data_IF_173411991121
#
_entry.id   IF_173411991121
#
_cell.length_a   1.000
_cell.length_b   1.000
_cell.length_c   1.000
_cell.angle_alpha   90.00
_cell.angle_beta   90.00
_cell.angle_gamma   90.00
#
_symmetry.space_group_name_H-M   'P 1'
#
loop_
_entity.id
_entity.type
_entity.pdbx_description
1 polymer ?
#
# COMPACT_ATOMS: atom_id res chain seq x y z
N UNK A 1 16.91 -20.94 -20.08
CA UNK A 1 18.01 -19.74 -19.78
C UNK A 1 18.03 -20.16 -17.95
N UNK A 2 19.19 -20.15 -17.43
CA UNK A 2 19.23 -20.40 -15.86
C UNK A 2 18.61 -19.01 -14.97
N UNK A 3 18.18 -19.27 -14.18
CA UNK A 3 17.57 -18.36 -13.08
C UNK A 3 18.62 -17.52 -12.82
N UNK A 4 18.36 -16.26 -12.94
CA UNK A 4 18.80 -15.25 -12.53
C UNK A 4 18.87 -14.98 -11.34
N UNK A 5 17.60 -15.42 -10.82
CA UNK A 5 17.56 -15.26 -9.03
C UNK A 5 16.99 -16.35 -8.44
N UNK A 6 17.23 -16.03 -7.30
CA UNK A 6 16.16 -17.14 -6.55
C UNK A 6 15.23 -17.27 -6.03
N UNK A 7 14.40 -18.51 -5.95
CA UNK A 7 12.89 -17.96 -5.87
C UNK A 7 12.03 -17.29 -4.64
N UNK A 8 13.19 -17.88 -3.51
CA UNK A 8 12.82 -16.98 -2.18
C UNK A 8 12.97 -15.53 -1.74
N UNK A 9 13.76 -14.94 -3.75
CA UNK A 9 13.88 -13.36 -3.75
C UNK A 9 13.12 -13.24 -4.62
N UNK A 10 12.14 -13.66 -5.40
CA UNK A 10 11.37 -13.60 -6.42
C UNK A 10 9.22 -12.91 -5.30
N UNK A 11 9.12 -11.85 -5.64
CA UNK A 11 7.63 -11.46 -5.00
C UNK A 11 6.81 -11.25 -5.83
N UNK A 12 5.34 -11.76 -6.40
CA UNK A 12 4.44 -11.55 -7.56
C UNK A 12 3.66 -10.48 -6.50
N UNK A 13 3.21 -9.30 -6.54
CA UNK A 13 2.60 -8.19 -6.01
C UNK A 13 1.48 -7.45 -7.08
N UNK A 14 0.04 -7.52 -6.40
CA UNK A 14 -0.49 -6.71 -7.09
C UNK A 14 -0.85 -5.35 -6.27
N UNK A 15 -1.50 -4.82 -6.89
CA UNK A 15 -2.08 -3.12 -6.18
C UNK A 15 -3.56 -3.31 -6.29
N UNK A 16 -4.33 -3.11 -5.62
CA UNK A 16 -5.94 -3.45 -5.18
C UNK A 16 -6.15 -2.43 -4.42
N UNK A 17 -6.89 -1.19 -4.91
CA UNK A 17 -8.13 -0.29 -4.37
C UNK A 17 -9.69 -0.01 -5.02
N UNK A 18 -10.27 0.54 -4.44
CA UNK A 18 -11.29 1.30 -5.06
C UNK A 18 -10.94 2.29 -6.34
N UNK A 19 -11.53 2.92 -7.09
CA UNK A 19 -11.23 3.98 -7.74
C UNK A 19 -10.73 5.17 -6.97
N UNK A 20 -9.76 5.91 -7.86
CA UNK A 20 -9.37 6.74 -7.20
C UNK A 20 -8.63 7.24 -5.60
N UNK A 21 -8.50 5.78 -5.15
CA UNK A 21 -7.62 5.78 -4.01
C UNK A 21 -6.00 5.77 -4.11
N UNK A 22 -5.34 5.97 -5.76
CA UNK A 22 -4.52 5.98 -5.84
C UNK A 22 -3.51 5.10 -5.87
N UNK A 23 -3.84 4.04 -6.81
CA UNK A 23 -3.43 2.55 -7.32
C UNK A 23 -2.06 3.03 -7.62
N UNK A 24 -2.64 3.85 -9.22
CA UNK A 24 -1.49 3.91 -10.55
C UNK A 24 -0.23 5.08 -9.84
N UNK A 25 -0.54 5.41 -8.82
CA UNK A 25 0.11 6.62 -8.23
C UNK A 25 1.31 6.04 -7.34
N UNK A 26 0.72 5.09 -6.63
CA UNK A 26 0.99 4.18 -5.79
C UNK A 26 2.13 3.17 -6.59
N UNK A 27 1.71 2.56 -7.82
CA UNK A 27 2.99 2.05 -8.60
C UNK A 27 4.19 2.70 -8.83
N UNK A 28 3.86 3.54 -9.49
CA UNK A 28 4.79 4.65 -9.91
C UNK A 28 6.01 5.29 -9.08
N UNK A 29 5.30 5.80 -7.78
CA UNK A 29 6.33 5.75 -6.92
C UNK A 29 6.85 4.83 -6.38
N UNK A 30 6.51 3.18 -6.11
CA UNK A 30 7.00 1.92 -5.83
C UNK A 30 8.48 1.92 -7.35
N UNK A 31 7.98 1.98 -8.40
CA UNK A 31 9.00 2.21 -9.55
C UNK A 31 10.28 3.07 -9.71
N UNK A 32 9.42 4.41 -9.27
CA UNK A 32 10.77 5.73 -9.12
C UNK A 32 11.53 5.10 -7.81
N UNK A 33 10.96 4.52 -6.37
CA UNK A 33 12.35 4.52 -5.50
C UNK A 33 12.66 3.67 -5.56
N UNK A 34 12.77 2.49 -6.44
CA UNK A 34 12.91 1.33 -7.04
C UNK A 34 14.18 2.08 -8.19
N UNK A 35 14.74 3.51 -8.07
CA UNK A 35 15.25 3.42 -9.61
C UNK A 35 15.13 3.21 -10.99
N UNK A 36 13.85 2.59 -11.52
CA UNK A 36 13.00 2.03 -12.67
C UNK A 36 12.96 3.45 -13.41
N UNK A 37 12.11 4.15 -13.01
CA UNK A 37 11.89 5.39 -13.49
C UNK A 37 12.68 7.13 -12.83
N UNK A 38 13.05 7.25 -13.72
CA UNK A 38 14.13 8.81 -13.15
C UNK A 38 13.67 10.13 -13.23
N UNK A 39 12.27 10.12 -13.35
CA UNK A 39 11.70 11.55 -13.22
C UNK A 39 10.26 11.28 -12.76
N UNK A 40 9.64 11.73 -11.32
CA UNK A 40 8.04 12.20 -11.35
C UNK A 40 7.15 12.55 -11.61
N UNK A 41 6.19 12.33 -12.46
CA UNK A 41 5.38 13.31 -13.23
C UNK A 41 5.64 13.73 -14.60
N UNK A 42 6.13 12.77 -16.02
CA UNK A 42 5.94 12.54 -16.92
C UNK A 42 4.50 12.02 -17.02
N UNK A 43 3.87 12.20 -16.35
CA UNK A 43 1.78 11.79 -16.43
C UNK A 43 1.18 13.09 -16.79
N UNK A 44 1.11 14.67 -16.03
CA UNK A 44 0.55 15.59 -15.88
C UNK A 44 0.74 16.21 -17.54
N UNK A 45 1.95 15.79 -18.68
CA UNK A 45 1.78 15.82 -20.11
C UNK A 45 1.04 15.20 -20.95
N UNK A 46 0.22 14.07 -20.35
CA UNK A 46 -0.70 12.79 -21.11
C UNK A 46 0.07 11.61 -21.57
N UNK A 47 1.23 11.09 -20.57
CA UNK A 47 2.12 10.10 -20.71
C UNK A 47 2.24 9.06 -19.41
N UNK A 48 0.87 9.16 -18.65
CA UNK A 48 0.83 7.72 -17.96
C UNK A 48 1.96 6.55 -18.33
N UNK A 49 2.98 6.46 -17.88
CA UNK A 49 3.39 5.00 -18.08
C UNK A 49 2.46 4.08 -18.45
N UNK A 50 1.96 3.88 -17.56
CA UNK A 50 1.12 2.97 -17.00
C UNK A 50 -0.66 2.79 -17.48
N UNK A 51 -0.65 3.83 -17.56
CA UNK A 51 -2.58 3.94 -17.87
C UNK A 51 -1.77 4.42 -19.42
N UNK A 52 -1.47 3.54 -20.34
CA UNK A 52 -0.98 3.84 -21.81
C UNK A 52 -2.24 4.40 -22.97
N UNK A 53 -3.48 3.48 -22.38
CA UNK A 53 -4.27 3.80 -23.29
C UNK A 53 -5.19 5.41 -23.32
N UNK A 54 -5.45 5.94 -24.39
CA UNK A 54 -5.95 6.99 -24.40
C UNK A 54 -6.79 7.17 -23.49
N UNK A 55 -8.51 6.45 -23.13
CA UNK A 55 -9.42 6.09 -22.49
C UNK A 55 -9.12 6.08 -21.27
N UNK A 56 -8.10 5.42 -21.03
CA UNK A 56 -7.68 5.39 -19.31
C UNK A 56 -7.03 6.88 -19.18
N UNK A 57 -6.26 7.95 -19.99
CA UNK A 57 -6.21 9.00 -19.58
C UNK A 57 -7.05 10.02 -20.01
N UNK A 58 -7.95 9.97 -20.50
CA UNK A 58 -9.03 11.07 -21.03
C UNK A 58 -10.27 10.58 -19.65
N UNK A 59 -9.99 9.49 -18.98
CA UNK A 59 -11.23 9.36 -17.93
C UNK A 59 -10.49 9.21 -16.65
N UNK A 60 -9.03 9.20 -16.58
CA UNK A 60 -8.32 8.93 -15.29
C UNK A 60 -8.63 7.90 -14.15
N UNK A 61 -9.15 6.31 -15.03
CA UNK A 61 -9.29 5.38 -14.62
C UNK A 61 -7.79 4.42 -15.29
N UNK A 62 -7.87 3.48 -14.47
CA UNK A 62 -7.41 2.04 -14.65
C UNK A 62 -8.20 1.20 -16.15
N UNK A 63 -7.69 0.65 -16.84
CA UNK A 63 -9.07 -0.01 -17.63
C UNK A 63 -8.23 -1.17 -17.89
N UNK A 64 -7.24 -1.46 -17.82
CA UNK A 64 -5.91 -2.37 -18.13
C UNK A 64 -5.34 -2.87 -17.64
N UNK A 65 -4.92 -3.90 -16.87
CA UNK A 65 -3.88 -4.11 -15.91
C UNK A 65 -2.19 -4.20 -16.65
N UNK A 66 -1.65 -3.32 -16.18
CA UNK A 66 0.16 -3.22 -16.32
C UNK A 66 0.62 -4.27 -15.51
N UNK A 67 1.81 -4.95 -16.24
CA UNK A 67 2.54 -5.66 -15.57
C UNK A 67 3.81 -5.34 -15.74
N UNK A 68 4.74 -5.13 -14.70
CA UNK A 68 6.01 -3.82 -14.58
C UNK A 68 7.16 -5.19 -13.12
N UNK A 69 8.10 -4.37 -13.39
CA UNK A 69 9.42 -5.41 -12.88
C UNK A 69 10.37 -4.29 -11.98
N UNK A 70 10.24 -4.59 -10.52
CA UNK A 70 11.05 -3.30 -9.79
C UNK A 70 12.04 -4.27 -9.09
N UNK A 71 13.52 -4.14 -8.76
CA UNK A 71 14.54 -4.48 -7.80
C UNK A 71 14.63 -3.75 -6.91
N UNK A 72 14.29 -4.44 -5.68
CA UNK A 72 14.69 -3.78 -4.09
C UNK A 72 15.18 -4.81 -3.30
N UNK A 73 16.38 -3.86 -2.72
CA UNK A 73 16.89 -4.72 -1.69
C UNK A 73 17.63 -6.12 -2.04
N UNK A 74 17.68 -6.22 -3.53
CA UNK A 74 18.09 -7.73 -4.16
C UNK A 74 16.87 -8.56 -3.96
N UNK A 75 15.65 -8.19 -4.00
CA UNK A 75 14.61 -8.75 -4.23
C UNK A 75 14.14 -8.56 -5.75
N UNK A 76 13.54 -9.34 -6.51
CA UNK A 76 12.76 -9.23 -7.63
C UNK A 76 11.31 -8.96 -7.70
N UNK A 77 10.48 -8.24 -7.52
CA UNK A 77 9.93 -7.57 -7.37
C UNK A 77 8.72 -7.53 -8.65
N UNK A 78 7.51 -8.49 -9.28
CA UNK A 78 6.90 -8.17 -10.52
C UNK A 78 5.75 -8.23 -10.18
N UNK A 79 5.43 -6.50 -10.68
CA UNK A 79 4.06 -5.89 -10.00
C UNK A 79 2.72 -6.17 -11.12
N UNK A 80 1.75 -5.99 -10.68
CA UNK A 80 0.43 -6.14 -11.63
C UNK A 80 -0.40 -5.21 -10.72
N UNK A 81 -0.46 -3.81 -11.62
CA UNK A 81 -1.14 -2.75 -11.29
C UNK A 81 -2.86 -3.38 -11.54
N UNK A 82 -3.69 -3.82 -10.46
CA UNK A 82 -5.03 -3.89 -11.42
C UNK A 82 -6.25 -2.90 -11.16
N UNK A 83 -6.78 -2.89 -12.43
CA UNK A 83 -8.52 -2.00 -12.35
C UNK A 83 -8.96 -1.87 -10.93
N UNK A 84 -9.29 -0.49 -10.69
CA UNK A 84 -10.23 -0.07 -9.95
C UNK A 84 -11.40 -0.52 -10.05
N UNK A 85 -12.03 -0.80 -10.80
CA UNK A 85 -13.49 -0.05 -11.15
C UNK A 85 -14.06 -1.41 -11.81
N UNK A 86 -15.54 -1.75 -10.98
CA UNK A 86 -16.16 -3.15 -11.04
C UNK A 86 -16.77 -3.33 -12.20
N UNK A 87 -16.32 -2.24 -13.24
CA UNK A 87 -16.72 -3.35 -14.49
C UNK A 87 -15.32 -4.02 -15.41
N UNK A 88 -14.07 -3.76 -14.61
CA UNK A 88 -13.44 -4.54 -15.36
C UNK A 88 -13.29 -5.89 -13.98
N UNK A 89 -14.15 -6.19 -13.64
CA UNK A 89 -13.84 -7.31 -12.18
C UNK A 89 -12.96 -9.19 -13.10
N UNK A 90 -13.20 -9.24 -14.35
CA UNK A 90 -12.56 -10.19 -14.98
C UNK A 90 -11.28 -10.26 -15.26
N UNK A 91 -10.28 -8.75 -15.06
CA UNK A 91 -9.23 -8.87 -15.53
C UNK A 91 -8.83 -8.40 -13.64
N UNK A 92 -9.42 -8.07 -12.46
CA UNK A 92 -9.07 -8.22 -11.14
C UNK A 92 -8.79 -9.51 -10.66
N UNK A 93 -9.78 -10.23 -10.82
CA UNK A 93 -9.96 -12.00 -10.68
C UNK A 93 -8.83 -12.98 -11.83
N UNK A 94 -8.36 -12.36 -12.69
CA UNK A 94 -7.33 -12.84 -13.32
C UNK A 94 -5.93 -12.17 -12.62
N UNK A 95 -5.30 -11.16 -12.48
CA UNK A 95 -4.52 -10.83 -11.55
C UNK A 95 -4.32 -11.19 -10.35
N UNK A 96 -5.37 -11.42 -9.60
CA UNK A 96 -5.32 -12.36 -8.46
C UNK A 96 -4.88 -14.02 -8.20
N UNK A 97 -5.45 -14.72 -9.28
CA UNK A 97 -4.95 -15.77 -9.39
C UNK A 97 -3.45 -16.21 -9.11
N UNK A 98 -2.19 -14.99 -9.80
CA UNK A 98 -1.24 -15.39 -9.83
C UNK A 98 -0.19 -14.29 -9.55
N UNK A 99 -1.14 -14.21 -8.09
CA UNK A 99 -0.21 -13.26 -7.20
C UNK A 99 0.24 -14.13 -6.24
N UNK A 100 1.71 -13.68 -5.43
CA UNK A 100 1.84 -14.57 -4.16
C UNK A 100 1.23 -13.49 -3.13
N UNK A 101 0.94 -12.10 -3.20
CA UNK A 101 0.34 -11.26 -2.50
C UNK A 101 -0.28 -10.12 -3.03
N UNK A 102 -0.79 -9.40 -2.45
CA UNK A 102 -1.41 -8.18 -2.90
C UNK A 102 -0.98 -6.39 -1.94
N UNK A 103 -0.91 -5.66 -2.11
CA UNK A 103 -1.06 -4.30 -1.42
C UNK A 103 -2.40 -3.85 -1.48
N UNK A 104 -3.38 -3.39 -0.48
CA UNK A 104 -4.80 -3.10 -0.29
C UNK A 104 -4.87 -2.10 -0.32
N UNK A 105 -4.62 -0.66 -1.10
CA UNK A 105 -4.88 0.56 -1.31
C UNK A 105 -5.83 1.32 -0.24
N UNK A 106 -5.55 2.38 0.50
CA UNK A 106 -7.38 2.73 0.61
C UNK A 106 -7.20 3.98 1.15
N UNK A 107 -7.90 4.68 0.97
CA UNK A 107 -7.89 6.51 0.57
C UNK A 107 -8.23 7.05 2.49
N UNK A 108 -7.05 7.98 3.53
CA UNK A 108 -7.84 8.44 4.35
C UNK A 108 -9.21 8.71 5.11
N UNK A 109 -9.61 9.63 3.80
CA UNK A 109 -10.38 10.49 3.92
C UNK A 109 -11.84 9.20 3.95
N UNK A 110 -11.81 8.34 2.83
CA UNK A 110 -12.93 8.06 2.77
C UNK A 110 -13.11 6.17 3.34
N UNK A 111 -11.94 6.07 3.60
CA UNK A 111 -11.74 4.58 4.57
C UNK A 111 -12.23 3.79 3.47
N UNK A 112 -12.92 2.11 4.05
CA UNK A 112 -13.65 1.45 3.21
C UNK A 112 -14.62 1.82 2.37
N UNK A 113 -14.50 1.45 0.67
CA UNK A 113 -15.79 2.13 -0.14
C UNK A 113 -16.80 0.65 -0.25
N UNK A 114 -17.69 0.81 -1.28
CA UNK A 114 -18.39 -0.59 -1.35
C UNK A 114 -17.77 -1.41 -2.53
N UNK A 115 -16.76 -0.54 -3.69
CA UNK A 115 -16.11 -1.13 -4.36
C UNK A 115 -14.52 -1.75 -3.57
N UNK A 116 -14.57 -1.70 -2.54
CA UNK A 116 -13.39 -1.84 -1.53
C UNK A 116 -13.71 -3.12 -1.30
N UNK A 117 -14.75 -3.71 -0.79
CA UNK A 117 -15.18 -4.54 -0.51
C UNK A 117 -15.73 -5.86 -1.58
N UNK A 118 -15.84 -5.44 -2.72
CA UNK A 118 -15.73 -5.87 -3.92
C UNK A 118 -14.95 -6.91 -4.00
N UNK A 119 -13.23 -5.59 -4.16
CA UNK A 119 -11.81 -6.33 -4.77
C UNK A 119 -11.67 -7.38 -3.47
N UNK A 120 -11.45 -6.54 -2.14
CA UNK A 120 -11.27 -7.79 -0.86
C UNK A 120 -11.94 -9.16 -1.04
N UNK A 121 -13.14 -9.04 -1.23
CA UNK A 121 -13.92 -10.39 -1.34
C UNK A 121 -13.44 -11.57 -2.51
N UNK A 122 -12.48 -10.60 -3.75
CA UNK A 122 -12.07 -11.63 -4.98
C UNK A 122 -10.79 -12.02 -4.52
N UNK A 123 -10.06 -11.01 -3.52
CA UNK A 123 -8.62 -11.57 -3.47
C UNK A 123 -8.85 -12.71 -2.05
N UNK A 124 -9.75 -12.59 -1.42
CA UNK A 124 -10.16 -13.62 0.16
C UNK A 124 -10.51 -15.31 -1.05
N UNK A 125 -11.13 -15.06 -2.25
CA UNK A 125 -11.64 -16.47 -2.59
C UNK A 125 -10.17 -16.76 -2.82
N UNK A 126 -9.17 -16.04 -3.48
CA UNK A 126 -8.25 -16.32 -3.91
C UNK A 126 -6.76 -16.90 -3.03
N UNK A 127 -7.12 -16.57 -2.08
CA UNK A 127 -6.29 -16.79 -0.91
C UNK A 127 -5.42 -15.83 -0.53
N UNK A 128 -5.41 -15.01 -1.32
CA UNK A 128 -4.25 -13.75 -1.74
C UNK A 128 -3.73 -13.15 -0.42
N UNK A 129 -2.82 -13.58 0.37
CA UNK A 129 -2.18 -12.34 1.84
C UNK A 129 -1.95 -11.06 1.09
N UNK A 130 -2.41 -10.70 1.97
CA UNK A 130 -2.16 -8.81 1.60
C UNK A 130 -2.01 -7.82 2.99
N UNK A 131 -1.56 -6.95 2.58
CA UNK A 131 -1.05 -6.05 3.47
C UNK A 131 -1.62 -4.46 2.98
N UNK A 132 -2.55 -3.31 3.84
CA UNK A 132 -2.86 -2.22 3.84
C UNK A 132 -2.59 -1.58 3.62
N UNK A 133 -2.52 -0.37 2.59
CA UNK A 133 -2.12 0.75 2.97
C UNK A 133 -2.95 1.74 2.57
N UNK A 134 -2.41 2.55 3.86
CA UNK A 134 -3.99 3.87 3.91
C UNK A 134 -3.13 5.07 3.04
N UNK A 135 -3.48 5.98 1.81
CA UNK A 135 -2.73 6.70 1.21
C UNK A 135 -3.66 8.11 1.86
N UNK A 136 -3.10 9.29 1.08
CA UNK A 136 -3.68 10.10 1.21
C UNK A 136 -3.78 10.88 2.31
N UNK A 137 -2.56 10.54 3.41
CA UNK A 137 -2.63 11.38 4.56
C UNK A 137 -2.18 12.71 4.63
N UNK A 138 -2.13 13.30 3.45
CA UNK A 138 -2.03 14.83 3.29
C UNK A 138 -3.03 15.38 2.62
N UNK A 139 -4.57 14.76 2.74
CA UNK A 139 -5.98 15.40 2.64
C UNK A 139 -6.16 15.49 3.54
N UNK A 140 -7.03 17.05 3.64
CA UNK A 140 -8.11 17.45 4.53
C UNK A 140 -9.12 16.14 4.42
N UNK A 141 -9.44 16.24 5.90
CA UNK A 141 -10.44 15.10 6.38
C UNK A 141 -9.49 13.68 6.50
N UNK A 142 -8.28 13.45 6.23
CA UNK A 142 -7.69 12.56 6.79
C UNK A 142 -7.88 11.78 7.69
N UNK A 143 -8.22 10.59 8.32
CA UNK A 143 -8.21 10.18 9.78
C UNK A 143 -7.47 8.52 9.10
N UNK A 144 -6.25 8.02 9.85
CA UNK A 144 -5.85 6.86 9.59
C UNK A 144 -6.52 5.86 10.79
N UNK A 145 -7.42 6.46 11.87
CA UNK A 145 -8.18 5.13 12.66
C UNK A 145 -9.01 5.40 12.40
N UNK A 146 -10.21 6.25 11.65
CA UNK A 146 -11.26 5.96 11.07
C UNK A 146 -11.14 5.17 9.86
N UNK A 147 -10.09 5.16 8.87
CA UNK A 147 -9.52 4.52 7.54
C UNK A 147 -9.23 2.75 8.44
N UNK A 148 -8.70 2.97 9.07
CA UNK A 148 -8.25 1.73 9.86
C UNK A 148 -9.32 0.73 10.50
N UNK A 149 -10.44 1.70 11.36
CA UNK A 149 -10.98 0.96 12.04
C UNK A 149 -12.36 0.71 11.19
N UNK A 150 -12.51 0.88 9.75
CA UNK A 150 -13.37 0.86 8.78
C UNK A 150 -12.62 -0.58 7.66
N UNK A 151 -11.46 -0.74 8.10
CA UNK A 151 -11.17 -1.95 7.04
C UNK A 151 -11.73 -2.99 8.59
N UNK A 152 -11.25 -3.06 9.66
CA UNK A 152 -11.47 -4.10 10.34
C UNK A 152 -13.29 -4.02 10.63
N UNK A 153 -14.17 -2.99 10.32
CA UNK A 153 -15.79 -3.60 10.41
C UNK A 153 -16.23 -3.68 9.01
N UNK A 154 -15.70 -3.14 8.29
CA UNK A 154 -16.67 -3.42 7.19
C UNK A 154 -16.10 -4.61 6.28
N UNK A 155 -14.60 -5.10 6.15
CA UNK A 155 -14.09 -5.74 5.94
C UNK A 155 -13.98 -7.49 6.58
N UNK A 156 -14.10 -7.28 8.07
CA UNK A 156 -13.99 -8.37 9.06
C UNK A 156 -12.40 -8.75 8.96
N UNK A 157 -11.48 -7.64 8.61
CA UNK A 157 -10.53 -8.58 8.52
C UNK A 157 -9.60 -7.92 9.72
N UNK A 158 -8.32 -8.50 10.23
CA UNK A 158 -7.91 -8.97 11.68
C UNK A 158 -6.72 -7.46 10.98
N UNK A 159 -6.92 -6.38 10.57
CA UNK A 159 -6.14 -5.35 10.40
C UNK A 159 -5.13 -4.78 11.98
N UNK A 160 -4.27 -5.09 11.52
CA UNK A 160 -2.91 -4.66 13.07
C UNK A 160 -2.16 -3.33 12.12
N UNK A 161 -1.68 -2.39 12.84
CA UNK A 161 -1.27 -1.17 12.64
C UNK A 161 0.29 -1.61 13.08
N UNK A 162 0.90 -1.29 12.15
CA UNK A 162 2.69 -1.34 11.77
C UNK A 162 3.52 -0.43 11.89
N UNK A 163 2.46 0.40 11.29
CA UNK A 163 3.16 2.07 11.56
C UNK A 163 1.62 3.01 12.06
N UNK A 164 2.20 4.15 12.59
CA UNK A 164 1.56 5.30 12.51
C UNK A 164 1.91 6.81 12.17
N UNK A 165 0.85 7.60 11.42
CA UNK A 165 1.47 9.04 11.29
C UNK A 165 1.55 9.41 12.64
N UNK A 166 2.83 10.56 11.82
CA UNK A 166 2.46 12.01 12.38
C UNK A 166 2.82 12.85 12.01
N UNK A 167 1.43 13.58 12.85
CA UNK A 167 0.25 14.53 11.78
C UNK A 167 -0.57 13.76 10.64
N UNK A 168 -1.43 15.06 10.63
CA UNK A 168 -2.10 14.68 9.53
C UNK A 168 -2.43 15.81 8.23
N UNK A 169 -2.95 15.62 7.55
CA UNK A 169 -3.50 16.59 6.60
C UNK A 169 -2.18 17.50 6.06
N UNK A 170 -1.99 18.87 5.96
CA UNK A 170 -0.69 19.77 5.79
C UNK A 170 0.27 19.77 7.03
N UNK A 171 0.29 19.13 8.22
CA UNK A 171 1.04 18.78 9.22
C UNK A 171 1.43 17.13 9.12
N UNK A 172 1.11 16.74 7.77
CA UNK A 172 1.69 15.04 7.95
C UNK A 172 2.92 14.91 7.53
N UNK A 173 4.05 14.77 8.16
CA UNK A 173 5.58 15.04 7.89
C UNK A 173 6.27 13.30 8.34
N UNK A 174 5.52 12.15 8.61
CA UNK A 174 6.41 11.29 8.82
C UNK A 174 5.34 10.11 9.23
N UNK A 175 6.19 8.91 9.88
CA UNK A 175 5.13 7.73 10.33
C UNK A 175 6.15 7.29 11.23
N UNK A 176 5.70 7.01 12.63
CA UNK A 176 6.19 5.38 13.52
C UNK A 176 6.57 4.52 13.48
N UNK A 177 7.68 3.61 12.65
CA UNK A 177 7.55 2.32 13.04
C UNK A 177 6.72 1.82 14.16
N UNK A 178 6.15 1.02 14.33
CA UNK A 178 6.00 0.20 15.57
C UNK A 178 6.88 -1.14 16.19
N UNK A 179 7.14 -1.40 15.02
CA UNK A 179 8.24 -2.74 15.09
C UNK A 179 10.05 -2.01 15.92
N UNK A 180 10.36 -1.21 15.37
CA UNK A 180 11.77 -1.15 15.55
C UNK A 180 11.78 0.29 16.59
N UNK A 181 10.28 1.03 16.90
CA UNK A 181 9.95 1.85 17.80
C UNK A 181 10.63 3.62 17.70
N UNK A 182 11.23 3.97 16.43
CA UNK A 182 11.75 5.12 15.68
C UNK A 182 10.47 5.78 14.58
N UNK A 183 10.81 7.25 14.89
CA UNK A 183 10.06 7.86 14.08
C UNK A 183 10.73 7.92 12.47
N UNK A 184 10.26 8.17 11.42
CA UNK A 184 10.89 8.34 9.85
C UNK A 184 9.93 9.90 9.42
N UNK A 185 10.59 10.37 9.22
CA UNK A 185 10.58 11.99 8.64
C UNK A 185 10.69 12.08 7.04
N UNK A 186 9.82 12.69 6.49
CA UNK A 186 10.26 13.15 5.16
C UNK A 186 11.27 14.49 5.43
N UNK A 187 12.38 14.91 4.83
CA UNK A 187 12.32 16.23 4.19
C UNK A 187 12.08 16.98 3.26
N UNK A 188 11.96 16.21 2.46
CA UNK A 188 11.95 16.67 1.09
C UNK A 188 10.31 16.13 -0.12
N UNK A 189 9.95 16.48 -0.78
CA UNK A 189 8.62 16.10 -1.06
C UNK A 189 8.66 14.98 -2.04
N UNK A 190 9.60 14.97 -2.35
CA UNK A 190 10.07 13.52 -3.16
C UNK A 190 10.17 12.61 -2.70
N UNK A 191 9.90 12.70 -0.83
CA UNK A 191 10.70 11.36 0.04
C UNK A 191 11.46 10.43 -0.22
N UNK A 192 12.84 11.35 -1.01
CA UNK A 192 14.00 10.71 -1.27
C UNK A 192 14.98 11.05 0.25
N UNK A 193 14.74 11.67 1.00
CA UNK A 193 15.45 11.99 1.91
C UNK A 193 14.74 11.60 3.10
N UNK A 194 15.47 10.33 4.12
CA UNK A 194 14.87 9.78 5.26
C UNK A 194 15.67 10.29 6.43
N UNK A 195 15.11 10.63 7.46
CA UNK A 195 15.26 10.61 8.52
C UNK A 195 14.62 9.86 9.72
N UNK A 196 15.61 9.44 10.39
CA UNK A 196 15.23 8.27 11.42
C UNK A 196 15.47 9.01 12.84
N UNK A 197 14.60 8.71 13.61
CA UNK A 197 14.56 10.14 14.96
C UNK A 197 14.04 9.35 15.92
N UNK A 198 13.87 9.91 17.30
CA UNK A 198 13.53 9.54 18.43
C UNK A 198 12.13 9.68 18.29
N UNK A 199 10.90 8.69 18.59
CA UNK A 199 9.54 8.81 18.86
C UNK A 199 9.16 10.35 19.48
N UNK A 200 8.42 11.18 18.94
CA UNK A 200 8.11 12.31 18.98
C UNK A 200 7.16 12.42 20.81
N UNK A 201 7.47 12.96 22.02
CA UNK A 201 7.10 12.50 23.06
C UNK A 201 5.53 12.80 23.03
N UNK A 202 4.69 13.57 22.61
CA UNK A 202 3.50 13.57 22.50
C UNK A 202 2.91 11.92 22.34
N UNK A 203 3.89 11.36 20.99
CA UNK A 203 3.29 9.60 20.94
C UNK A 203 3.42 8.88 21.59
N UNK A 204 4.46 9.03 22.55
CA UNK A 204 5.00 7.89 23.66
C UNK A 204 3.94 6.91 23.71
N UNK A 205 2.99 7.20 24.14
CA UNK A 205 2.16 6.44 24.78
C UNK A 205 1.40 5.69 23.78
N UNK A 206 0.61 6.48 22.84
CA UNK A 206 0.33 5.66 22.02
C UNK A 206 0.62 4.66 21.07
N UNK A 207 1.99 5.14 20.95
CA UNK A 207 2.83 3.97 20.35
C UNK A 207 3.14 2.87 21.61
N UNK A 208 3.50 3.18 22.74
CA UNK A 208 3.52 1.94 23.72
C UNK A 208 2.03 1.23 23.56
N UNK A 209 1.07 1.59 22.89
CA UNK A 209 -0.37 0.93 23.87
C UNK A 209 -0.32 0.36 22.04
N UNK A 210 -0.24 0.72 20.85
CA UNK A 210 -0.45 0.14 19.62
C UNK A 210 1.06 -1.01 19.44
N UNK A 211 1.80 -0.91 20.14
CA UNK A 211 2.90 -1.57 20.00
C UNK A 211 2.43 -2.55 20.80
N UNK A 212 2.26 -2.55 22.44
CA UNK A 212 1.80 -3.84 22.91
C UNK A 212 0.63 -4.33 21.76
N UNK A 213 -0.26 -4.02 20.84
CA UNK A 213 -1.34 -4.92 20.62
C UNK A 213 -0.58 -5.24 18.90
N UNK A 214 0.05 -5.04 19.07
CA UNK A 214 1.09 -5.13 17.40
C UNK A 214 1.46 -6.60 17.97
N UNK A 215 2.42 -6.62 19.21
CA UNK A 215 3.55 -7.94 19.91
C UNK A 215 2.47 -8.73 19.99
N UNK A 216 1.25 -8.49 20.87
CA UNK A 216 -0.30 -9.65 21.60
C UNK A 216 -0.73 -10.21 20.19
N UNK A 217 -0.82 -9.66 19.04
CA UNK A 217 -0.96 -10.08 17.72
C UNK A 217 -0.38 -11.07 17.11
N UNK A 218 0.75 -10.67 16.99
CA UNK A 218 2.09 -12.06 16.79
C UNK A 218 1.89 -12.92 17.77
N UNK A 219 1.69 -12.50 18.54
CA UNK A 219 2.48 -13.81 19.70
C UNK A 219 0.90 -14.94 19.67
N UNK A 220 -0.24 -14.46 18.72
CA UNK A 220 -1.08 -15.42 18.52
C UNK A 220 -0.83 -16.83 17.44
N UNK A 221 0.23 -16.34 16.86
CA UNK A 221 0.98 -16.98 15.87
C UNK A 221 2.55 -17.63 16.12
N UNK A 222 2.66 -17.53 17.01
CA UNK A 222 4.02 -17.85 17.87
C UNK A 222 4.03 -18.43 19.05
N UNK A 223 3.82 -19.60 19.40
CA UNK A 223 4.02 -20.16 20.60
C UNK A 223 5.23 -19.53 21.52
N UNK A 224 6.37 -19.07 21.27
CA UNK A 224 7.56 -18.66 21.27
C UNK A 224 7.42 -17.13 22.16
N UNK A 225 6.35 -16.90 21.17
CA UNK A 225 6.22 -15.24 21.70
C UNK A 225 4.96 -15.11 22.89
N UNK A 226 3.93 -16.20 22.70
CA UNK A 226 3.07 -16.47 24.09
C UNK A 226 3.44 -16.67 25.36
N UNK A 227 4.96 -17.25 25.60
CA UNK A 227 5.58 -17.51 26.81
C UNK A 227 6.06 -16.23 27.35
#
# INVERSE_FOLDING_TARGET
MARTYALDKVRNIGIMAHIDAGKTTTTERILFYAGRIHKMGEVHDGAATMDWMVQEQERGITITSAATVANWRGHRINIIDTPGHVDFTVEVERSLRVLDGAVAVFDAVAGVEPQSETVWRQADRYEVPRIAFINKMDRMGADFFAAWKSIRERLGANAVPIQLPIGTEEKFEGVVDLINKVAITYTDDLGTTIETEEVPAEMKEQVELYHKQLVEAVAEFDDVLLQ
#
